data_IF_577227172757
#
_entry.id   IF_577227172757
#
_cell.length_a   1.000
_cell.length_b   1.000
_cell.length_c   1.000
_cell.angle_alpha   90.00
_cell.angle_beta   90.00
_cell.angle_gamma   90.00
#
_symmetry.space_group_name_H-M   'P 1'
#
loop_
_entity.id
_entity.type
_entity.pdbx_description
1 polymer ?
#
# COMPACT_ATOMS: atom_id res chain seq x y z
N UNK A 1 28.20 -49.65 -36.21
CA UNK A 1 28.65 -48.27 -37.43
C UNK A 1 27.15 -47.42 -37.43
N UNK A 2 27.30 -46.14 -37.54
CA UNK A 2 27.63 -45.25 -38.60
C UNK A 2 27.38 -45.32 -39.55
N UNK A 3 26.63 -44.59 -40.75
CA UNK A 3 26.64 -42.42 -39.98
C UNK A 3 25.74 -41.61 -41.04
N UNK A 4 24.73 -40.31 -40.29
CA UNK A 4 24.47 -39.37 -40.92
C UNK A 4 23.76 -39.25 -42.16
N UNK A 5 23.19 -38.24 -42.81
CA UNK A 5 22.41 -37.29 -42.34
C UNK A 5 21.31 -36.76 -42.68
N UNK A 6 20.45 -36.19 -42.21
CA UNK A 6 20.43 -34.48 -42.36
C UNK A 6 19.66 -33.99 -43.68
N UNK A 7 18.82 -32.96 -43.66
CA UNK A 7 18.40 -32.03 -43.49
C UNK A 7 16.61 -31.83 -43.51
N UNK A 8 15.68 -30.54 -43.59
CA UNK A 8 16.08 -29.82 -43.05
C UNK A 8 14.21 -29.23 -42.31
N UNK A 9 14.18 -28.41 -41.47
CA UNK A 9 13.11 -27.10 -41.54
C UNK A 9 12.17 -27.25 -39.98
N UNK A 10 12.46 -26.01 -39.17
CA UNK A 10 12.77 -24.84 -39.60
C UNK A 10 11.85 -24.02 -39.12
N UNK A 11 11.62 -23.21 -37.39
CA UNK A 11 11.10 -22.27 -36.81
C UNK A 11 9.70 -21.87 -37.33
N UNK A 12 9.08 -22.44 -36.38
CA UNK A 12 7.85 -21.69 -35.48
C UNK A 12 7.41 -22.23 -34.42
N UNK A 13 7.37 -21.68 -33.37
CA UNK A 13 7.44 -21.62 -31.76
C UNK A 13 5.67 -21.52 -31.93
N UNK A 14 5.17 -22.78 -31.53
CA UNK A 14 3.78 -22.85 -31.32
C UNK A 14 2.77 -22.22 -30.55
N UNK A 15 1.96 -21.59 -31.03
CA UNK A 15 1.53 -20.43 -30.23
C UNK A 15 0.72 -20.82 -28.91
N UNK A 16 0.79 -21.04 -27.77
CA UNK A 16 0.01 -21.21 -26.77
C UNK A 16 -1.32 -20.84 -26.56
N UNK A 17 -2.38 -21.41 -26.46
CA UNK A 17 -3.72 -20.88 -26.24
C UNK A 17 -3.56 -20.28 -25.38
N UNK A 18 -4.48 -18.81 -25.67
CA UNK A 18 -5.04 -17.44 -24.63
C UNK A 18 -5.65 -18.68 -23.19
N UNK A 19 -6.02 -19.36 -23.24
CA UNK A 19 -6.60 -20.53 -22.17
C UNK A 19 -5.51 -20.82 -21.51
N UNK A 20 -4.70 -21.40 -21.92
CA UNK A 20 -3.70 -21.87 -20.96
C UNK A 20 -2.70 -20.29 -20.44
N UNK A 21 -2.60 -19.53 -20.86
CA UNK A 21 -2.03 -18.07 -20.94
C UNK A 21 -3.13 -17.39 -19.72
N UNK A 22 -4.15 -17.75 -20.22
CA UNK A 22 -4.82 -16.97 -18.49
C UNK A 22 -4.97 -18.27 -17.44
N UNK A 23 -4.67 -19.52 -18.00
CA UNK A 23 -4.83 -19.91 -16.86
C UNK A 23 -3.71 -19.89 -15.66
N UNK A 24 -2.25 -19.66 -16.54
CA UNK A 24 -0.82 -19.71 -16.08
C UNK A 24 -1.06 -18.11 -14.99
N UNK A 25 -1.50 -17.31 -15.93
CA UNK A 25 -2.09 -16.37 -14.82
C UNK A 25 -2.51 -16.16 -13.47
N UNK A 26 -3.97 -16.97 -13.66
CA UNK A 26 -4.59 -17.18 -12.42
C UNK A 26 -4.02 -17.87 -11.63
N UNK A 27 -3.01 -19.10 -11.96
CA UNK A 27 -2.57 -19.74 -10.72
C UNK A 27 -1.04 -18.90 -10.57
N UNK A 28 -0.63 -18.26 -10.93
CA UNK A 28 0.43 -17.39 -10.54
C UNK A 28 0.10 -16.14 -9.55
N UNK A 29 -1.01 -15.73 -8.92
CA UNK A 29 -1.56 -14.93 -8.45
C UNK A 29 -1.81 -15.51 -6.82
N UNK A 30 -1.16 -14.74 -6.03
CA UNK A 30 -1.29 -14.51 -4.47
C UNK A 30 -2.68 -14.29 -3.63
N UNK A 31 -3.45 -15.12 -3.59
CA UNK A 31 -4.68 -14.60 -2.84
C UNK A 31 -4.64 -14.26 -1.30
N UNK A 32 -3.39 -14.64 -0.42
CA UNK A 32 -3.31 -13.66 0.82
C UNK A 32 -3.11 -11.96 0.19
N UNK A 33 -2.32 -11.86 0.09
CA UNK A 33 -1.88 -10.47 -0.45
C UNK A 33 -3.32 -9.62 -1.21
N UNK A 34 -3.73 -10.38 -1.70
CA UNK A 34 -5.30 -10.06 -2.70
C UNK A 34 -6.17 -9.83 -1.74
N UNK A 35 -6.50 -10.18 -0.93
CA UNK A 35 -7.64 -10.37 0.64
C UNK A 35 -7.06 -9.62 1.19
N UNK A 36 -5.75 -8.86 1.41
CA UNK A 36 -5.42 -8.11 2.33
C UNK A 36 -5.63 -6.28 1.27
N UNK A 37 -5.24 -6.37 0.40
CA UNK A 37 -5.53 -5.12 -0.83
C UNK A 37 -7.00 -5.18 -1.04
N UNK A 38 -7.37 -5.61 -0.84
CA UNK A 38 -9.07 -5.81 -0.68
C UNK A 38 -10.04 -4.96 0.35
N UNK A 39 -9.53 -5.91 1.53
CA UNK A 39 -9.84 -5.04 2.40
C UNK A 39 -8.78 -3.54 3.03
N UNK A 40 -7.82 -3.13 2.38
CA UNK A 40 -7.36 -2.18 2.61
C UNK A 40 -8.38 -0.97 1.91
N UNK A 41 -8.86 -1.26 0.43
CA UNK A 41 -9.25 -0.66 -0.55
C UNK A 41 -10.64 0.08 0.22
N UNK A 42 -11.41 -1.19 0.53
CA UNK A 42 -12.56 -1.31 1.25
C UNK A 42 -12.61 0.10 2.80
N UNK A 43 -11.30 -0.16 3.27
CA UNK A 43 -11.74 0.31 4.18
C UNK A 43 -11.04 1.70 4.19
N UNK A 44 -10.24 1.86 3.15
CA UNK A 44 -10.08 3.49 2.70
C UNK A 44 -11.21 4.62 2.03
N UNK A 45 -11.68 3.61 1.51
CA UNK A 45 -13.21 3.94 0.66
C UNK A 45 -14.08 4.30 2.16
N UNK A 46 -14.03 3.65 3.29
CA UNK A 46 -15.29 3.54 4.02
C UNK A 46 -14.89 5.35 4.82
N UNK A 47 -13.41 4.94 5.44
CA UNK A 47 -12.91 5.96 6.13
C UNK A 47 -13.23 7.50 5.52
N UNK A 48 -13.03 7.57 4.15
CA UNK A 48 -13.58 8.75 3.39
C UNK A 48 -14.71 9.24 3.11
N UNK A 49 -15.94 8.20 3.30
CA UNK A 49 -17.97 8.31 3.46
C UNK A 49 -17.75 9.55 4.80
N UNK A 50 -18.56 10.10 4.23
CA UNK A 50 -18.97 10.72 5.60
C UNK A 50 -19.82 10.19 6.26
N UNK A 51 -20.56 10.05 8.23
CA UNK A 51 -21.20 9.60 8.81
C UNK A 51 -22.51 9.22 8.20
N UNK A 52 -22.93 10.54 8.04
CA UNK A 52 -24.34 10.89 7.28
C UNK A 52 -24.68 10.01 6.29
N UNK A 53 -23.47 9.17 5.11
CA UNK A 53 -23.37 8.72 4.87
C UNK A 53 -23.30 6.93 4.81
N UNK A 54 -23.26 6.72 6.15
CA UNK A 54 -22.22 5.57 6.47
C UNK A 54 -23.31 4.61 7.00
N UNK A 55 -23.72 3.46 6.84
CA UNK A 55 -24.82 2.84 7.41
C UNK A 55 -24.35 2.63 9.18
N UNK A 56 -25.51 2.59 9.78
CA UNK A 56 -25.14 2.87 11.53
C UNK A 56 -24.69 1.36 11.71
N UNK A 57 -24.48 0.09 11.09
CA UNK A 57 -23.77 -1.35 11.25
C UNK A 57 -22.41 -0.66 11.06
N UNK A 58 -21.84 -0.13 10.15
CA UNK A 58 -20.49 0.24 9.84
C UNK A 58 -19.93 1.47 10.72
N UNK A 59 -20.75 2.55 11.19
CA UNK A 59 -20.04 3.23 11.77
C UNK A 59 -19.13 3.18 12.81
N UNK A 60 -19.07 2.01 13.85
CA UNK A 60 -17.69 1.67 14.57
C UNK A 60 -16.82 1.18 13.79
N UNK A 61 -17.11 0.69 12.77
CA UNK A 61 -15.97 0.29 11.79
C UNK A 61 -14.93 1.29 11.54
N UNK A 62 -15.92 2.57 10.44
CA UNK A 62 -15.41 3.03 9.98
C UNK A 62 -14.02 4.66 11.15
N UNK A 63 -14.52 4.65 12.47
CA UNK A 63 -13.54 4.80 12.85
C UNK A 63 -12.39 4.25 13.08
N UNK A 64 -11.76 3.25 12.48
CA UNK A 64 -10.86 2.04 12.42
C UNK A 64 -10.47 2.11 10.79
N UNK A 65 -11.11 2.45 9.77
CA UNK A 65 -10.69 2.13 8.88
C UNK A 65 -9.58 2.46 7.95
N UNK A 66 -9.12 4.12 8.76
CA UNK A 66 -7.76 4.33 8.62
C UNK A 66 -6.64 3.19 8.30
N UNK A 67 -6.61 2.19 9.01
CA UNK A 67 -5.81 1.55 8.86
C UNK A 67 -5.98 0.83 7.38
N UNK A 68 -6.89 0.93 6.78
CA UNK A 68 -6.39 0.37 5.55
C UNK A 68 -5.11 1.01 4.86
N UNK A 69 -4.71 1.83 4.72
CA UNK A 69 -3.69 2.85 4.40
C UNK A 69 -2.19 1.85 4.66
N UNK A 70 -1.84 1.70 6.24
CA UNK A 70 -1.05 0.72 6.71
C UNK A 70 -1.05 -0.46 6.22
N UNK A 71 -1.87 -1.19 5.81
CA UNK A 71 -2.05 -2.08 4.81
C UNK A 71 -1.47 -2.63 3.93
N UNK A 72 -1.50 -1.08 2.94
CA UNK A 72 -1.03 -0.61 1.94
C UNK A 72 0.10 -0.52 2.38
N UNK A 73 0.83 -0.06 3.05
CA UNK A 73 2.24 0.34 3.22
C UNK A 73 2.90 -1.01 3.39
N UNK A 74 2.34 -1.98 4.54
CA UNK A 74 3.05 -2.70 4.63
C UNK A 74 3.52 -3.82 3.15
N UNK A 75 1.95 -4.13 2.61
CA UNK A 75 2.47 -5.13 1.10
C UNK A 75 2.99 -4.43 0.21
N UNK A 76 3.37 -3.08 0.70
CA UNK A 76 3.92 -2.24 -0.18
C UNK A 76 5.67 -2.48 -0.45
N UNK A 77 6.05 -2.74 0.90
CA UNK A 77 6.98 -2.63 1.56
C UNK A 77 7.50 -4.59 1.13
N UNK A 78 6.62 -5.34 1.52
CA UNK A 78 6.65 -6.34 1.30
C UNK A 78 7.10 -6.96 -0.16
N UNK A 79 5.98 -6.35 -0.82
CA UNK A 79 6.06 -6.73 -2.54
C UNK A 79 7.18 -5.95 -3.04
N UNK A 80 7.60 -4.94 -2.83
CA UNK A 80 8.90 -4.27 -3.31
C UNK A 80 9.93 -4.53 -2.68
N UNK A 81 10.14 -4.84 -1.55
CA UNK A 81 11.82 -6.12 -1.00
C UNK A 81 12.04 -7.53 -1.56
N UNK A 82 10.64 -7.94 -1.72
CA UNK A 82 10.08 -9.23 -1.94
C UNK A 82 10.81 -9.22 -3.64
N UNK A 83 10.62 -8.79 -4.66
CA UNK A 83 11.03 -8.26 -5.89
C UNK A 83 12.78 -7.40 -6.12
N UNK A 84 13.10 -6.62 -5.17
CA UNK A 84 14.46 -6.54 -4.95
C UNK A 84 15.31 -7.60 -4.63
N UNK A 85 15.03 -8.20 -3.27
CA UNK A 85 15.81 -9.22 -2.92
C UNK A 85 16.14 -10.62 -4.05
N UNK A 86 15.03 -10.99 -4.87
CA UNK A 86 15.02 -11.75 -5.97
C UNK A 86 16.13 -11.59 -7.39
N UNK A 87 16.21 -10.17 -7.31
CA UNK A 87 16.46 -9.41 -8.66
C UNK A 87 17.94 -9.16 -8.26
N UNK A 88 18.43 -9.06 -7.01
CA UNK A 88 19.96 -9.08 -6.73
C UNK A 88 20.48 -10.62 -6.47
N UNK A 89 19.64 -11.72 -5.98
CA UNK A 89 19.96 -13.09 -5.95
C UNK A 89 20.50 -13.67 -7.25
N UNK A 90 19.08 -13.03 -8.13
CA UNK A 90 19.58 -13.84 -9.62
C UNK A 90 20.18 -12.57 -10.83
N UNK A 91 20.65 -11.64 -10.49
CA UNK A 91 21.53 -10.97 -11.31
C UNK A 91 22.81 -10.47 -10.78
N UNK A 92 22.99 -10.30 -9.38
CA UNK A 92 24.46 -9.82 -8.83
C UNK A 92 24.03 -8.01 -8.50
N UNK A 93 22.93 -7.20 -8.61
CA UNK A 93 22.79 -6.21 -8.27
C UNK A 93 20.96 -5.97 -9.08
N UNK A 94 20.72 -4.87 -9.52
CA UNK A 94 19.22 -4.45 -9.36
C UNK A 94 19.42 -3.36 -10.57
N UNK A 95 18.27 -4.06 -11.51
CA UNK A 95 18.49 -3.02 -13.46
C UNK A 95 17.51 -1.68 -12.65
N UNK A 96 17.98 -0.76 -12.31
CA UNK A 96 17.30 0.42 -11.51
C UNK A 96 16.13 1.19 -13.13
N UNK A 97 16.60 1.13 -14.09
CA UNK A 97 16.28 1.27 -15.25
C UNK A 97 15.11 0.65 -15.25
N UNK A 98 14.92 -0.73 -15.81
CA UNK A 98 13.63 -1.49 -15.96
C UNK A 98 13.11 -1.68 -14.70
N UNK A 99 13.42 -1.40 -13.35
CA UNK A 99 12.30 -1.36 -12.34
C UNK A 99 11.72 0.01 -12.15
N UNK A 100 12.54 1.54 -11.95
CA UNK A 100 11.35 2.16 -12.38
C UNK A 100 10.43 2.37 -13.54
N UNK A 101 11.22 2.54 -14.84
CA UNK A 101 10.15 2.09 -15.86
C UNK A 101 8.77 1.26 -15.37
N UNK A 102 8.95 -0.05 -15.07
CA UNK A 102 7.96 -0.91 -14.72
C UNK A 102 6.84 -0.11 -13.52
N UNK A 103 7.81 0.77 -12.83
CA UNK A 103 6.87 1.40 -11.90
C UNK A 103 5.89 2.56 -12.03
N UNK A 104 6.45 3.66 -13.46
CA UNK A 104 5.92 4.58 -13.91
C UNK A 104 5.03 4.21 -14.74
N UNK A 105 4.86 2.32 -15.34
CA UNK A 105 3.86 2.47 -16.37
C UNK A 105 2.52 2.17 -15.37
N UNK A 106 3.12 1.58 -14.20
CA UNK A 106 1.88 1.09 -13.00
C UNK A 106 0.99 2.00 -12.50
N UNK A 107 1.25 3.44 -12.47
CA UNK A 107 1.43 3.90 -11.52
C UNK A 107 0.77 5.65 -12.13
N UNK A 108 2.29 6.08 -12.39
CA UNK A 108 1.83 7.49 -13.45
C UNK A 108 0.85 7.82 -13.90
N UNK A 109 0.37 7.23 -15.13
CA UNK A 109 -1.02 7.26 -16.06
C UNK A 109 -2.01 7.65 -15.77
N UNK A 110 -2.81 6.40 -14.55
CA UNK A 110 -3.73 6.63 -14.10
C UNK A 110 -3.81 7.70 -12.90
N UNK A 111 -2.26 7.94 -12.19
CA UNK A 111 -2.30 9.41 -11.57
C UNK A 111 -2.19 10.45 -12.28
N UNK A 112 -1.99 11.13 -13.14
CA UNK A 112 -1.49 12.30 -13.93
C UNK A 112 -3.11 12.52 -14.50
N UNK A 113 -3.90 11.19 -14.96
CA UNK A 113 -5.40 11.71 -15.48
C UNK A 113 -6.14 11.94 -14.34
N UNK A 114 -5.94 11.38 -12.93
CA UNK A 114 -7.01 11.96 -12.27
C UNK A 114 -6.74 12.95 -11.62
N UNK A 115 -5.61 13.68 -11.38
CA UNK A 115 -4.59 14.85 -10.90
C UNK A 115 -4.95 15.92 -11.88
N UNK A 116 -5.21 15.33 -13.51
CA UNK A 116 -5.18 16.44 -14.15
C UNK A 116 -7.16 16.66 -14.33
N UNK A 117 -7.89 15.53 -13.70
CA UNK A 117 -9.57 16.14 -13.64
C UNK A 117 -9.43 16.79 -12.40
N UNK A 118 -8.78 16.70 -11.15
CA UNK A 118 -8.10 17.40 -10.09
C UNK A 118 -7.98 19.02 -10.42
N UNK A 119 -7.45 18.92 -11.24
CA UNK A 119 -6.86 20.38 -11.99
C UNK A 119 -7.64 20.93 -12.71
N UNK A 120 -8.33 20.63 -13.69
CA UNK A 120 -9.67 20.86 -14.57
C UNK A 120 -10.96 21.01 -13.70
N UNK A 121 -11.20 20.67 -12.68
CA UNK A 121 -12.87 20.40 -12.23
C UNK A 121 -12.86 20.67 -10.92
N UNK A 122 -12.73 21.69 -10.43
CA UNK A 122 -12.84 22.24 -8.69
C UNK A 122 -13.76 21.37 -8.60
N UNK A 123 -14.56 20.76 -8.56
CA UNK A 123 -16.13 20.67 -8.57
C UNK A 123 -15.86 19.33 -8.27
N UNK A 124 -14.67 18.51 -8.22
CA UNK A 124 -14.42 16.88 -7.91
C UNK A 124 -13.51 16.78 -6.62
N UNK A 125 -13.28 18.34 -6.17
CA UNK A 125 -12.34 18.55 -4.46
C UNK A 125 -12.80 18.40 -3.69
N UNK A 126 -12.51 18.21 -2.77
CA UNK A 126 -12.83 18.46 -0.98
C UNK A 126 -13.01 20.00 -0.90
N UNK A 127 -12.31 20.78 -1.58
CA UNK A 127 -12.17 22.01 -1.31
C UNK A 127 -11.95 22.59 -2.52
N UNK A 128 -12.84 23.85 -2.79
CA UNK A 128 -12.73 24.59 -3.96
C UNK A 128 -10.89 24.90 -4.32
N UNK A 129 -10.10 25.08 -3.31
CA UNK A 129 -8.72 25.86 -3.07
C UNK A 129 -8.12 24.09 -2.83
N UNK A 130 -6.95 24.06 -4.01
CA UNK A 130 -6.12 22.87 -3.75
C UNK A 130 -4.79 22.99 -4.05
N UNK A 131 -3.85 22.91 -3.28
CA UNK A 131 -2.22 22.78 -3.52
C UNK A 131 -1.43 22.88 -4.86
N UNK A 132 -0.37 23.67 -4.85
CA UNK A 132 -0.06 23.68 -5.81
C UNK A 132 0.28 22.70 -7.10
N UNK A 133 0.04 22.60 -8.56
CA UNK A 133 -0.49 21.00 -8.99
C UNK A 133 1.14 20.61 -9.13
N UNK A 134 2.20 21.80 -9.23
CA UNK A 134 3.49 20.46 -9.00
C UNK A 134 4.36 19.90 -7.92
N UNK A 135 3.39 19.63 -6.98
CA UNK A 135 3.89 19.63 -5.44
C UNK A 135 3.01 17.83 -5.50
N UNK A 136 1.78 18.03 -6.25
CA UNK A 136 1.35 16.51 -6.91
C UNK A 136 2.31 16.10 -7.40
N UNK A 137 2.51 16.72 -8.84
CA UNK A 137 3.13 16.18 -10.01
C UNK A 137 4.13 15.70 -9.55
N UNK A 138 5.33 16.42 -8.40
CA UNK A 138 6.83 15.69 -7.84
C UNK A 138 6.04 14.63 -7.19
N UNK A 139 5.14 14.08 -6.76
CA UNK A 139 4.99 13.78 -5.30
C UNK A 139 5.44 14.20 -4.14
N UNK A 140 5.84 15.62 -4.19
CA UNK A 140 6.25 16.26 -2.93
C UNK A 140 5.23 16.63 -1.92
N UNK A 141 4.23 17.15 -2.55
CA UNK A 141 2.47 17.45 -1.93
C UNK A 141 2.29 17.03 -0.13
N UNK A 142 3.15 15.56 0.02
CA UNK A 142 2.98 15.34 1.66
C UNK A 142 3.72 15.76 2.80
N UNK A 143 4.94 16.99 2.21
CA UNK A 143 5.95 17.37 2.93
C UNK A 143 5.26 18.89 3.54
N UNK A 144 4.40 19.37 2.86
CA UNK A 144 3.67 20.55 3.27
C UNK A 144 2.09 20.81 3.16
N UNK A 145 1.73 19.34 3.11
CA UNK A 145 0.41 19.66 3.52
C UNK A 145 -0.23 20.22 4.46
N UNK A 146 -0.79 21.67 4.02
CA UNK A 146 -1.81 22.35 4.93
C UNK A 146 -3.07 21.86 4.63
N UNK A 147 -4.19 21.57 5.45
CA UNK A 147 -5.42 21.37 5.19
C UNK A 147 -6.01 22.30 5.25
N UNK A 148 -5.59 23.70 5.73
CA UNK A 148 -5.97 25.17 6.04
C UNK A 148 -5.71 25.66 4.85
N UNK A 149 -4.77 25.38 3.98
CA UNK A 149 -4.77 25.97 2.52
C UNK A 149 -5.46 25.63 1.22
N UNK A 150 -5.50 24.14 1.53
CA UNK A 150 -6.26 23.24 0.57
C UNK A 150 -6.78 21.80 0.94
N UNK A 151 -7.47 21.29 0.21
CA UNK A 151 -7.70 19.98 1.24
C UNK A 151 -8.36 19.11 -0.23
N UNK A 152 -8.57 19.63 -1.25
CA UNK A 152 -8.26 19.12 -2.89
C UNK A 152 -7.18 17.38 -3.08
N UNK A 153 -7.96 16.60 -3.14
CA UNK A 153 -7.01 15.43 -3.80
C UNK A 153 -6.16 14.72 -2.08
N UNK A 154 -6.68 15.01 -1.13
CA UNK A 154 -5.90 14.72 0.15
C UNK A 154 -5.42 13.40 0.27
N UNK A 155 -6.24 12.32 0.07
CA UNK A 155 -5.77 10.77 -0.37
C UNK A 155 -4.27 11.00 -0.62
N UNK A 156 -3.70 11.80 -1.49
CA UNK A 156 -2.52 11.69 -2.53
C UNK A 156 -1.19 11.54 -1.84
N UNK A 157 -1.33 11.95 -0.20
CA UNK A 157 0.01 11.74 0.58
C UNK A 157 0.47 10.37 0.58
N UNK A 158 -0.43 9.74 0.70
CA UNK A 158 0.63 8.13 1.42
C UNK A 158 1.24 7.15 -0.02
N UNK A 159 0.48 7.86 -1.63
CA UNK A 159 1.17 7.53 -2.41
C UNK A 159 2.40 8.39 -2.77
N UNK A 160 2.76 9.46 -2.06
CA UNK A 160 3.81 10.20 -2.31
C UNK A 160 4.96 9.17 -1.27
N UNK A 161 4.29 9.03 0.22
CA UNK A 161 4.82 8.19 0.84
C UNK A 161 5.23 6.81 0.11
N UNK A 162 4.62 6.19 -0.57
CA UNK A 162 5.13 4.49 -1.39
C UNK A 162 5.83 5.32 -2.65
N UNK A 163 5.85 6.09 -3.67
CA UNK A 163 6.84 6.48 -4.69
C UNK A 163 8.06 7.22 -3.76
N UNK A 164 8.11 7.89 -2.76
CA UNK A 164 9.82 8.25 -2.03
C UNK A 164 10.49 6.80 -1.80
N UNK A 165 9.40 6.14 -1.32
CA UNK A 165 9.96 4.75 -0.98
C UNK A 165 10.56 4.08 -2.35
N UNK A 166 9.82 3.61 -2.84
CA UNK A 166 10.10 3.27 -4.39
C UNK A 166 11.51 4.16 -5.19
N UNK A 167 11.20 5.49 -4.85
CA UNK A 167 12.66 5.48 -5.48
C UNK A 167 14.07 5.08 -4.74
N UNK A 168 13.81 5.63 -3.37
CA UNK A 168 14.72 5.05 -2.88
C UNK A 168 15.58 4.16 -2.16
N UNK A 169 14.66 3.02 -1.84
CA UNK A 169 14.69 1.47 -1.33
C UNK A 169 15.51 0.61 -2.70
N UNK A 170 15.40 0.78 -4.25
CA UNK A 170 16.26 0.01 -4.46
C UNK A 170 18.15 0.45 -5.09
N UNK A 171 18.16 1.97 -4.63
CA UNK A 171 19.21 2.58 -4.36
C UNK A 171 20.22 1.84 -3.26
N UNK A 172 19.32 2.22 -1.99
CA UNK A 172 19.99 1.23 -0.77
C UNK A 172 19.89 -0.26 -0.90
N UNK A 173 19.51 -0.50 -1.80
CA UNK A 173 19.33 -2.58 -1.99
C UNK A 173 20.85 -2.64 -2.98
N UNK A 174 20.85 -1.73 -4.17
CA UNK A 174 22.03 -1.83 -5.22
C UNK A 174 23.88 -1.09 -4.39
N UNK A 175 23.03 -0.31 -3.32
CA UNK A 175 24.40 0.00 -2.17
C UNK A 175 25.55 -1.36 -1.46
N UNK A 176 24.27 -1.50 -0.73
CA UNK A 176 24.33 -2.91 0.30
C UNK A 176 24.66 -4.23 -0.44
N UNK A 177 24.11 -4.39 -1.89
CA UNK A 177 24.50 -6.01 -2.95
C UNK A 177 24.28 -6.57 -1.74
N UNK A 178 26.15 -7.73 -2.08
CA UNK A 178 26.16 -8.55 -0.96
C UNK A 178 26.26 -8.56 0.55
N UNK A 179 25.86 -7.54 1.03
CA UNK A 179 25.83 -7.08 2.65
C UNK A 179 24.64 -7.43 2.70
N UNK A 180 23.62 -7.44 1.69
CA UNK A 180 22.12 -7.36 2.52
C UNK A 180 22.19 -8.56 3.38
N UNK A 181 21.34 -8.71 4.46
CA UNK A 181 21.03 -10.11 5.14
C UNK A 181 20.17 -9.40 6.18
N UNK A 182 19.54 -10.61 6.71
CA UNK A 182 18.09 -10.31 7.27
C UNK A 182 18.72 -9.32 8.95
N UNK A 183 19.96 -9.69 9.01
CA UNK A 183 20.89 -8.74 10.58
C UNK A 183 20.50 -7.51 9.82
N UNK A 184 21.30 -6.70 8.76
CA UNK A 184 21.50 -5.77 8.11
C UNK A 184 19.87 -5.06 7.91
N UNK A 185 19.25 -5.84 6.97
CA UNK A 185 17.88 -5.42 6.91
C UNK A 185 17.10 -5.07 8.55
N UNK A 186 17.27 -5.96 9.40
CA UNK A 186 17.00 -5.60 10.60
C UNK A 186 17.48 -4.11 11.41
N UNK A 187 18.53 -3.81 11.47
CA UNK A 187 19.50 -3.07 11.97
C UNK A 187 18.64 -2.02 10.90
N UNK A 188 18.67 -1.66 9.88
CA UNK A 188 18.39 -0.77 8.92
C UNK A 188 16.54 -0.08 9.34
N UNK A 189 16.28 -1.39 9.16
CA UNK A 189 14.68 -0.89 9.35
C UNK A 189 14.21 -0.58 10.25
N UNK A 190 15.00 -1.40 11.66
CA UNK A 190 14.49 -0.91 13.09
C UNK A 190 15.21 0.51 13.29
N UNK A 191 15.77 0.70 12.52
CA UNK A 191 16.95 2.17 13.19
C UNK A 191 15.80 3.18 12.77
N UNK A 192 15.51 2.86 11.19
CA UNK A 192 14.04 4.04 10.61
C UNK A 192 13.22 4.01 11.71
N UNK A 193 12.31 2.86 11.83
CA UNK A 193 11.29 3.03 12.64
C UNK A 193 11.57 3.74 14.30
N UNK A 194 12.63 3.35 15.04
CA UNK A 194 13.28 4.00 16.22
C UNK A 194 13.10 5.45 15.68
N UNK A 195 14.22 6.21 14.88
CA UNK A 195 13.91 7.23 14.34
C UNK A 195 12.54 8.04 14.08
N UNK A 196 11.44 7.33 13.36
CA UNK A 196 10.49 7.95 13.14
C UNK A 196 9.34 7.65 14.35
N UNK A 197 9.42 7.09 15.21
CA UNK A 197 9.02 6.93 16.72
C UNK A 197 9.31 8.56 17.60
N UNK A 198 10.45 8.37 17.68
CA UNK A 198 11.71 10.25 18.09
C UNK A 198 11.00 11.13 17.68
N UNK A 199 10.69 11.19 16.40
CA UNK A 199 10.68 12.29 15.24
C UNK A 199 9.19 12.48 16.04
N UNK A 200 8.03 11.68 15.99
CA UNK A 200 6.61 11.86 16.22
C UNK A 200 6.58 12.03 17.41
N UNK A 201 7.55 11.51 18.25
CA UNK A 201 7.58 12.28 19.76
C UNK A 201 7.71 13.88 19.90
N UNK A 202 9.40 14.28 19.44
CA UNK A 202 9.58 15.42 19.23
C UNK A 202 8.39 16.43 18.60
N UNK A 203 8.13 15.95 17.74
CA UNK A 203 7.15 16.79 16.78
C UNK A 203 6.04 16.78 17.53
N UNK A 204 5.00 15.76 18.27
CA UNK A 204 4.27 16.25 19.35
C UNK A 204 4.29 16.90 20.38
N UNK A 205 5.41 16.91 20.47
CA UNK A 205 6.14 17.75 22.12
C UNK A 205 6.22 19.17 21.93
N UNK A 206 6.65 19.37 20.68
CA UNK A 206 7.22 20.87 19.99
C UNK A 206 6.26 21.52 19.18
N UNK A 207 4.88 21.02 18.97
CA UNK A 207 4.65 21.57 18.06
C UNK A 207 2.77 21.45 18.36
N UNK A 208 2.40 19.82 18.48
CA UNK A 208 1.12 19.56 18.31
C UNK A 208 0.63 19.77 20.21
N UNK A 209 1.00 19.44 21.04
CA UNK A 209 0.89 18.99 22.41
C UNK A 209 0.53 21.24 22.83
N UNK A 210 1.85 21.99 22.61
CA UNK A 210 1.74 23.34 22.52
C UNK A 210 0.64 24.12 22.38
N UNK A 211 -0.37 23.43 20.92
CA UNK A 211 -1.15 23.88 20.58
C UNK A 211 -2.43 23.06 21.03
N UNK A 212 -2.41 22.18 21.65
CA UNK A 212 -3.55 21.58 22.47
C UNK A 212 -3.84 22.32 23.49
N UNK A 213 -2.60 22.72 24.76
CA UNK A 213 -2.43 23.77 25.62
C UNK A 213 -3.25 24.77 26.07
N UNK A 214 -2.31 25.35 24.74
CA UNK A 214 -3.26 26.88 24.44
C UNK A 214 -4.93 26.80 23.94
N UNK A 215 -5.09 25.47 23.71
CA UNK A 215 -6.88 25.31 23.02
C UNK A 215 -6.62 25.49 21.84
N UNK A 216 -5.98 25.70 21.18
CA UNK A 216 -5.85 25.42 19.29
C UNK A 216 -5.94 23.89 18.53
N UNK A 217 -7.15 23.94 18.90
CA UNK A 217 -7.47 22.21 18.87
C UNK A 217 -7.29 21.99 16.79
N UNK A 218 -8.05 23.09 16.32
CA UNK A 218 -8.20 23.16 15.02
C UNK A 218 -6.78 23.34 13.99
N UNK A 219 -6.15 23.93 14.83
CA UNK A 219 -4.27 24.46 14.50
C UNK A 219 -3.70 22.73 14.88
N UNK A 220 -3.60 23.18 16.06
CA UNK A 220 -3.19 21.32 16.37
C UNK A 220 -3.38 20.18 15.52
N UNK A 221 -4.87 19.99 14.86
CA UNK A 221 -4.77 19.09 13.90
C UNK A 221 -4.37 19.97 12.40
N UNK A 222 -4.31 19.97 12.39
CA UNK A 222 -3.75 21.00 10.99
C UNK A 222 -2.41 20.56 10.94
N UNK A 223 -1.07 20.70 12.52
CA UNK A 223 0.00 21.02 12.45
C UNK A 223 0.02 19.46 12.59
N UNK A 224 -0.85 18.90 13.50
CA UNK A 224 -0.54 16.79 13.19
C UNK A 224 -0.49 15.87 11.85
N UNK A 225 -1.45 16.88 11.36
CA UNK A 225 -1.29 16.39 9.78
C UNK A 225 -0.09 16.58 8.68
N UNK A 226 0.11 18.12 8.40
CA UNK A 226 0.99 18.39 8.21
C UNK A 226 2.71 17.83 8.53
N UNK A 227 3.26 17.61 9.86
CA UNK A 227 4.49 17.35 10.54
C UNK A 227 3.78 15.84 10.81
N UNK A 228 2.89 15.55 11.53
CA UNK A 228 3.25 13.98 11.87
C UNK A 228 2.78 12.66 11.12
N UNK A 229 1.43 13.20 10.20
CA UNK A 229 1.09 12.25 9.66
C UNK A 229 0.68 11.86 8.21
N UNK A 230 1.24 12.74 7.37
CA UNK A 230 1.52 12.71 6.22
C UNK A 230 2.82 12.69 5.40
N UNK A 231 3.96 13.27 6.47
CA UNK A 231 5.25 13.13 5.98
C UNK A 231 6.13 11.83 6.17
N UNK A 232 6.56 11.46 4.98
CA UNK A 232 7.12 10.49 4.21
C UNK A 232 8.40 9.90 5.83
N UNK A 233 9.26 10.57 6.41
CA UNK A 233 9.94 10.69 7.59
C UNK A 233 9.12 10.14 8.80
N UNK A 234 7.83 9.90 8.59
CA UNK A 234 7.06 9.86 9.90
C UNK A 234 6.32 8.54 9.90
N UNK A 235 6.11 7.95 8.15
CA UNK A 235 5.06 7.03 8.34
C UNK A 235 5.83 5.74 7.19
N UNK A 236 7.46 5.52 7.44
CA UNK A 236 8.01 4.47 6.77
C UNK A 236 7.93 3.34 7.67
N UNK A 237 6.71 2.97 9.04
CA UNK A 237 6.84 1.87 9.87
C UNK A 237 6.23 0.87 8.35
N UNK A 238 5.29 0.85 8.24
CA UNK A 238 4.82 -0.30 7.33
C UNK A 238 5.20 -0.36 6.28
N UNK A 239 6.14 0.23 5.34
CA UNK A 239 7.13 -0.24 4.61
C UNK A 239 8.36 -0.66 4.70
N UNK A 240 8.46 -0.58 6.44
CA UNK A 240 9.68 -0.94 7.32
C UNK A 240 9.34 -2.44 6.93
N UNK A 241 8.44 -2.29 7.90
CA UNK A 241 8.06 -4.06 8.67
C UNK A 241 7.71 -5.07 7.18
N UNK A 242 7.55 -4.36 6.13
CA UNK A 242 7.36 -5.16 4.90
C UNK A 242 8.59 -5.46 4.10
N UNK A 243 9.20 -5.02 4.45
CA UNK A 243 10.59 -5.25 3.60
C UNK A 243 11.34 -6.21 4.77
N UNK A 244 10.86 -5.76 6.49
CA UNK A 244 11.77 -7.18 7.32
C UNK A 244 11.25 -8.55 7.27
N UNK A 245 9.84 -8.33 6.96
CA UNK A 245 9.02 -9.57 6.32
C UNK A 245 9.52 -10.26 5.08
N UNK A 246 9.87 -9.25 3.97
CA UNK A 246 10.40 -9.90 2.81
C UNK A 246 11.83 -10.74 3.13
N UNK A 247 12.93 -9.89 4.03
CA UNK A 247 14.15 -10.28 3.93
C UNK A 247 14.14 -11.73 5.25
N UNK A 248 13.42 -11.38 6.15
CA UNK A 248 12.94 -12.77 6.96
C UNK A 248 12.36 -14.17 5.94
N UNK A 249 11.35 -14.04 5.03
CA UNK A 249 10.80 -14.92 4.35
C UNK A 249 12.12 -15.39 3.38
N UNK A 250 12.45 -14.35 3.00
CA UNK A 250 13.80 -14.62 1.68
C UNK A 250 14.62 -15.28 2.20
N UNK A 251 15.60 -14.88 3.12
CA UNK A 251 17.17 -15.30 3.55
C UNK A 251 16.93 -16.44 5.08
N UNK A 252 15.93 -16.38 5.82
CA UNK A 252 15.45 -17.23 6.44
C UNK A 252 14.04 -17.90 6.84
N UNK A 253 13.62 -18.57 5.66
CA UNK A 253 12.84 -19.05 5.36
C UNK A 253 12.28 -20.24 6.91
N UNK A 254 13.32 -20.98 6.97
CA UNK A 254 12.91 -22.09 8.20
C UNK A 254 13.02 -21.53 9.28
N UNK A 255 13.02 -20.35 9.95
CA UNK A 255 12.74 -19.58 10.91
C UNK A 255 11.73 -19.04 10.87
N UNK A 256 11.13 -18.77 9.90
CA UNK A 256 9.92 -18.00 9.99
C UNK A 256 8.39 -19.22 9.90
N UNK A 257 8.91 -20.67 9.08
CA UNK A 257 8.27 -22.02 9.19
C UNK A 257 7.89 -22.47 10.97
N UNK A 258 9.36 -22.30 11.99
CA UNK A 258 9.49 -22.67 12.92
C UNK A 258 8.97 -21.93 14.23
N UNK A 259 9.29 -20.60 14.19
CA UNK A 259 8.75 -19.76 14.90
C UNK A 259 7.39 -18.66 14.62
N UNK A 260 7.22 -18.74 13.28
CA UNK A 260 5.98 -18.03 13.18
C UNK A 260 5.05 -18.90 12.49
N UNK A 261 4.26 -20.40 12.35
CA UNK A 261 3.63 -20.66 12.08
C UNK A 261 2.29 -20.40 12.47
N UNK A 262 1.48 -19.70 10.85
CA UNK A 262 -0.01 -19.81 11.18
C UNK A 262 -0.67 -19.61 12.71
N UNK A 263 -0.89 -20.66 13.36
CA UNK A 263 -1.22 -21.28 14.39
C UNK A 263 -1.05 -19.96 15.37
N UNK A 264 0.04 -19.83 14.85
CA UNK A 264 1.26 -18.97 16.45
C UNK A 264 0.57 -17.06 15.50
N UNK A 265 1.55 -16.92 14.33
CA UNK A 265 1.12 -15.95 13.90
C UNK A 265 0.02 -14.85 13.72
N UNK A 266 -1.12 -15.60 13.33
CA UNK A 266 -1.99 -14.99 13.51
C UNK A 266 -2.94 -14.45 14.72
N UNK A 267 -2.97 -14.98 15.68
CA UNK A 267 -3.66 -14.56 16.69
C UNK A 267 -2.53 -13.81 17.19
N UNK A 268 -1.44 -13.39 17.19
CA UNK A 268 -0.16 -12.89 17.81
C UNK A 268 -0.53 -11.59 16.80
N UNK A 269 -0.49 -11.36 15.89
CA UNK A 269 -0.82 -10.26 14.96
C UNK A 269 -2.01 -9.77 15.04
N UNK A 270 -3.17 -10.48 15.43
CA UNK A 270 -4.35 -9.72 15.49
C UNK A 270 -4.35 -8.90 16.99
N UNK A 271 -3.36 -9.63 17.42
CA UNK A 271 -3.37 -8.97 18.77
C UNK A 271 -2.61 -7.93 19.39
N UNK A 272 -1.41 -7.50 18.17
CA UNK A 272 -0.69 -6.52 18.44
C UNK A 272 -1.36 -5.17 17.69
N UNK A 273 -1.88 -5.56 16.74
CA UNK A 273 -3.28 -4.91 16.11
C UNK A 273 -4.49 -4.23 17.08
N UNK A 274 -4.96 -4.96 17.85
CA UNK A 274 -5.66 -4.99 18.91
C UNK A 274 -5.15 -3.98 20.03
N UNK A 275 -3.72 -4.14 20.58
CA UNK A 275 -2.89 -3.59 21.33
C UNK A 275 -2.80 -2.26 20.63
N UNK A 276 -2.64 -1.96 19.28
CA UNK A 276 -2.50 -0.57 19.12
C UNK A 276 -3.48 0.15 18.85
N UNK A 277 -4.88 -0.72 18.53
CA UNK A 277 -5.81 0.27 18.79
C UNK A 277 -6.50 0.85 20.21
N UNK A 278 -5.99 0.10 20.52
CA UNK A 278 -6.39 0.28 22.28
C UNK A 278 -5.40 1.36 22.51
N UNK A 279 -3.58 1.75 21.82
CA UNK A 279 -3.30 3.08 22.20
C UNK A 279 -3.36 4.41 21.89
N UNK A 280 -4.45 4.21 20.36
CA UNK A 280 -5.22 5.16 20.10
C UNK A 280 -6.43 5.86 20.70
N UNK A 281 -7.18 4.40 21.38
CA UNK A 281 -8.06 4.15 22.55
C UNK A 281 -8.26 5.60 23.76
N UNK A 282 -6.92 5.44 24.02
CA UNK A 282 -6.71 5.88 25.24
C UNK A 282 -6.98 7.24 25.11
N UNK A 283 -7.64 7.87 26.38
CA UNK A 283 -8.12 9.60 25.86
C UNK A 283 -6.96 10.28 25.64
N UNK A 284 -6.57 10.97 24.59
CA UNK A 284 -5.46 11.61 24.79
C UNK A 284 -6.03 13.44 24.56
N UNK A 285 -4.63 13.91 24.49
CA UNK A 285 -5.12 15.83 24.64
C UNK A 285 -6.43 16.28 24.21
N UNK A 286 -6.40 15.57 22.67
CA UNK A 286 -7.56 15.70 21.61
C UNK A 286 -8.94 15.04 21.82
N UNK A 287 -8.90 14.11 22.60
CA UNK A 287 -10.18 14.03 23.09
C UNK A 287 -11.20 14.49 23.09
N UNK A 288 -12.74 14.04 22.53
CA UNK A 288 -14.22 14.58 23.05
C UNK A 288 -14.19 15.98 21.61
N UNK A 289 -13.25 15.45 20.48
CA UNK A 289 -13.48 16.33 19.88
C UNK A 289 -13.93 15.37 18.22
N UNK A 290 -14.74 15.60 17.90
CA UNK A 290 -15.29 15.21 16.30
C UNK A 290 -13.86 14.66 15.61
N UNK A 291 -12.85 14.26 15.80
CA UNK A 291 -11.45 14.15 15.15
C UNK A 291 -11.64 12.34 15.38
N UNK A 292 -11.24 11.60 14.47
CA UNK A 292 -11.21 10.09 14.27
C UNK A 292 -10.08 10.12 15.24
N UNK A 293 -9.46 8.76 15.56
CA UNK A 293 -9.00 8.26 16.95
C UNK A 293 -8.00 8.33 17.02
N UNK A 294 -6.50 7.77 15.78
CA UNK A 294 -5.65 8.49 14.74
C UNK A 294 -5.20 9.30 15.12
N UNK A 295 -5.92 10.52 14.96
CA UNK A 295 -5.39 11.80 15.70
C UNK A 295 -5.39 12.39 17.31
N UNK A 296 -6.06 11.42 18.03
CA UNK A 296 -6.78 11.97 19.20
C UNK A 296 -5.25 11.54 20.10
N UNK A 297 -4.72 10.57 20.18
CA UNK A 297 -3.54 10.15 20.94
C UNK A 297 -2.11 10.23 21.02
N UNK A 298 -1.16 10.51 21.84
CA UNK A 298 0.05 11.01 21.22
C UNK A 298 0.84 9.47 21.45
N UNK A 299 0.50 8.41 22.62
CA UNK A 299 1.11 7.53 22.35
C UNK A 299 0.57 6.68 21.03
N UNK A 300 -0.37 6.76 20.63
CA UNK A 300 -0.97 6.24 19.18
C UNK A 300 0.10 6.70 18.22
N UNK A 301 0.18 7.89 17.73
CA UNK A 301 0.93 8.53 17.08
C UNK A 301 2.55 8.12 17.04
N UNK A 302 2.84 7.75 18.40
CA UNK A 302 4.39 7.55 18.90
C UNK A 302 4.39 5.80 18.26
N UNK A 303 4.11 5.02 19.05
CA UNK A 303 3.79 3.65 19.26
C UNK A 303 2.77 2.65 18.09
N UNK A 304 1.70 2.96 18.33
CA UNK A 304 0.56 2.89 17.77
C UNK A 304 0.69 2.33 15.93
N UNK A 305 1.15 3.20 15.22
CA UNK A 305 1.58 3.38 14.08
C UNK A 305 2.51 1.76 13.73
N UNK A 306 3.78 1.94 14.41
CA UNK A 306 4.94 0.74 14.63
C UNK A 306 4.41 -0.53 14.39
N UNK A 307 3.63 -1.01 15.92
CA UNK A 307 2.94 -1.42 16.22
C UNK A 307 1.44 -2.39 15.69
N UNK A 308 0.61 -1.40 14.92
CA UNK A 308 0.05 -1.93 13.59
C UNK A 308 0.84 -2.62 12.41
N UNK A 309 1.89 -2.05 12.06
CA UNK A 309 2.54 -2.53 10.63
C UNK A 309 3.36 -3.66 11.14
N UNK A 310 3.98 -4.10 12.34
CA UNK A 310 4.77 -5.34 12.83
C UNK A 310 3.39 -6.19 12.66
N UNK A 311 1.91 -5.76 13.86
CA UNK A 311 0.52 -6.35 13.54
C UNK A 311 0.41 -7.29 12.17
N UNK A 312 0.08 -6.33 11.09
CA UNK A 312 0.27 -6.36 9.84
C UNK A 312 0.95 -7.27 9.11
N UNK A 313 2.55 -7.11 9.23
CA UNK A 313 3.22 -7.89 8.61
C UNK A 313 3.12 -9.14 9.25
N UNK A 314 2.78 -9.73 10.46
CA UNK A 314 2.99 -11.27 10.92
C UNK A 314 1.75 -11.69 9.91
N UNK A 315 0.52 -10.75 10.16
CA UNK A 315 -0.72 -11.23 9.54
C UNK A 315 -0.68 -11.70 8.39
N UNK A 316 0.12 -10.96 7.35
CA UNK A 316 0.31 -11.38 6.01
C UNK A 316 1.53 -12.30 5.70
N UNK A 317 2.18 -12.72 6.78
CA UNK A 317 3.48 -13.76 6.95
C UNK A 317 2.26 -14.67 7.53
N UNK A 318 1.02 -15.29 8.16
CA UNK A 318 0.53 -16.45 8.20
C UNK A 318 0.01 -16.26 7.07
N UNK A 319 -0.76 -15.13 6.28
CA UNK A 319 -1.80 -15.63 5.25
C UNK A 319 -0.77 -16.07 3.93
N UNK A 320 0.61 -15.83 3.87
CA UNK A 320 1.44 -16.12 3.09
C UNK A 320 1.70 -18.05 3.18
N UNK A 321 1.14 -18.17 3.96
CA UNK A 321 1.82 -20.14 4.26
C UNK A 321 0.26 -20.66 3.96
N UNK A 322 -0.54 -19.96 4.74
CA UNK A 322 -2.36 -20.33 4.41
C UNK A 322 -2.76 -20.13 3.08
N UNK A 323 -1.57 -19.76 1.91
CA UNK A 323 -2.01 -19.33 0.41
C UNK A 323 -2.74 -20.90 -0.27
N UNK A 324 -2.72 -22.18 0.08
CA UNK A 324 -3.14 -23.15 -0.52
C UNK A 324 -4.72 -23.81 0.09
N UNK A 325 -4.87 -23.04 1.48
CA UNK A 325 -6.11 -23.17 2.07
C UNK A 325 -7.15 -22.01 1.36
N UNK A 326 -6.77 -20.76 1.43
CA UNK A 326 -7.03 -19.41 1.09
C UNK A 326 -7.38 -19.61 -1.03
N UNK A 327 -6.66 -20.61 -1.57
CA UNK A 327 -6.83 -20.90 -2.17
C UNK A 327 -7.80 -22.43 -2.83
N UNK A 328 -8.28 -22.83 -1.92
CA UNK A 328 -9.49 -23.65 -1.53
C UNK A 328 -10.74 -23.50 -1.42
N UNK A 329 -10.72 -22.11 -0.66
CA UNK A 329 -11.81 -21.42 0.21
C UNK A 329 -11.51 -19.74 -0.47
N UNK A 330 -11.51 -19.92 -1.26
CA UNK A 330 -11.32 -18.41 -1.97
C UNK A 330 -12.61 -17.25 -1.54
N UNK A 331 -12.08 -16.10 -1.05
CA UNK A 331 -13.02 -14.72 -0.63
C UNK A 331 -13.62 -14.22 -1.75
N UNK A 332 -15.03 -14.45 -2.03
CA UNK A 332 -15.59 -13.89 -3.28
C UNK A 332 -15.18 -12.40 -3.62
N UNK A 333 -15.14 -12.07 -5.15
CA UNK A 333 -15.17 -10.59 -5.35
C UNK A 333 -13.53 -10.30 -4.52
N UNK A 334 -12.74 -10.97 -4.31
CA UNK A 334 -11.67 -10.68 -3.57
C UNK A 334 -10.45 -9.86 -4.78
N UNK A 335 -10.38 -10.72 -5.58
CA UNK A 335 -9.52 -10.80 -6.71
C UNK A 335 -9.64 -9.59 -7.28
N UNK A 336 -11.22 -9.46 -7.55
CA UNK A 336 -11.74 -8.07 -8.52
C UNK A 336 -11.41 -6.81 -7.74
N UNK A 337 -11.49 -6.92 -6.45
CA UNK A 337 -11.63 -5.04 -5.72
C UNK A 337 -9.98 -5.26 -5.86
N UNK A 338 -9.00 -6.11 -5.59
CA UNK A 338 -7.99 -6.30 -5.40
C UNK A 338 -7.05 -5.92 -6.52
N UNK A 339 -7.95 -5.85 -7.80
CA UNK A 339 -7.46 -5.41 -8.92
C UNK A 339 -7.89 -4.10 -9.35
N UNK A 340 -8.96 -3.64 -9.09
CA UNK A 340 -9.33 -2.23 -8.92
C UNK A 340 -9.17 -1.08 -7.97
N UNK A 341 -8.40 -1.95 -6.99
CA UNK A 341 -7.82 -1.04 -6.24
C UNK A 341 -7.16 0.32 -5.81
N UNK A 342 -6.18 0.09 -7.05
CA UNK A 342 -5.23 1.73 -7.02
C UNK A 342 -6.69 2.65 -8.17
N UNK A 343 -7.25 2.27 -8.96
CA UNK A 343 -7.86 2.71 -10.04
C UNK A 343 -9.02 3.83 -8.67
N UNK A 344 -10.09 2.77 -7.69
CA UNK A 344 -10.45 2.78 -6.46
C UNK A 344 -10.26 4.09 -5.81
N UNK A 345 -8.88 4.01 -5.23
CA UNK A 345 -7.86 4.64 -4.61
C UNK A 345 -7.89 6.27 -4.75
N UNK A 346 -7.84 6.15 -6.19
CA UNK A 346 -7.58 7.49 -7.09
C UNK A 346 -8.90 8.12 -7.03
N UNK A 347 -10.16 7.99 -7.74
CA UNK A 347 -11.14 8.24 -7.98
C UNK A 347 -12.17 8.32 -6.66
N UNK A 348 -12.52 7.77 -5.69
CA UNK A 348 -13.35 7.52 -4.80
C UNK A 348 -13.91 8.78 -4.43
N UNK A 349 -13.09 9.62 -3.45
CA UNK A 349 -13.10 11.28 -3.00
C UNK A 349 -14.62 11.73 -4.44
N UNK A 350 -13.60 12.00 -5.16
CA UNK A 350 -14.38 12.68 -6.54
C UNK A 350 -15.44 12.19 -6.71
N UNK A 351 -15.67 10.57 -6.86
CA UNK A 351 -16.77 10.08 -7.29
C UNK A 351 -18.25 10.66 -6.60
N UNK A 352 -17.57 10.88 -5.15
CA UNK A 352 -18.69 10.59 -3.89
C UNK A 352 -19.00 12.76 -3.84
N UNK A 353 -18.22 13.00 -4.34
CA UNK A 353 -18.47 14.59 -4.58
C UNK A 353 -19.78 14.77 -6.11
N UNK A 354 -18.96 13.94 -7.02
CA UNK A 354 -20.11 13.79 -8.02
C UNK A 354 -21.57 13.37 -7.67
N UNK A 355 -21.58 12.43 -6.98
CA UNK A 355 -22.97 11.74 -5.89
C UNK A 355 -23.82 12.59 -5.57
N UNK A 356 -22.81 13.42 -4.42
CA UNK A 356 -23.55 14.11 -3.81
C UNK A 356 -24.24 15.80 -5.04
N UNK A 357 -23.71 16.08 -6.31
CA UNK A 357 -24.08 16.79 -7.04
C UNK A 357 -25.43 16.43 -7.85
N UNK A 358 -25.76 14.84 -8.28
CA UNK A 358 -26.58 14.08 -8.77
C UNK A 358 -27.89 13.80 -7.98
N UNK A 359 -27.58 13.63 -6.94
CA UNK A 359 -28.32 12.69 -5.85
C UNK A 359 -28.87 14.16 -4.60
N UNK A 360 -28.08 14.80 -4.61
CA UNK A 360 -28.08 15.61 -3.22
C UNK A 360 -28.35 14.99 -1.85
N UNK A 361 -27.63 15.85 -1.42
CA UNK A 361 -27.15 15.25 0.11
C UNK A 361 -28.09 14.53 1.39
N UNK A 362 -29.18 15.06 0.94
CA UNK A 362 -30.37 14.81 1.60
C UNK A 362 -30.56 13.94 1.28
N UNK A 363 -30.56 12.88 0.29
CA UNK A 363 -31.00 11.38 -0.18
C UNK A 363 -29.95 10.54 0.31
N UNK A 364 -27.93 10.98 0.14
CA UNK A 364 -27.03 10.11 0.85
C UNK A 364 -26.58 9.86 1.63
N UNK A 365 -28.32 9.51 2.39
CA UNK A 365 -28.01 8.98 3.63
C UNK A 365 -28.13 7.51 4.12
N UNK A 366 -27.37 7.37 4.99
CA UNK A 366 -27.29 5.71 5.84
C UNK A 366 -26.72 4.50 4.24
N UNK A 367 -27.90 3.79 4.87
CA UNK A 367 -28.11 2.56 3.66
C UNK A 367 -27.62 2.78 2.20
N UNK A 368 -28.53 3.73 1.89
CA UNK A 368 -29.06 4.11 0.05
C UNK A 368 -27.24 5.04 -0.10
N UNK A 369 -27.54 5.75 0.54
CA UNK A 369 -26.19 6.69 0.51
C UNK A 369 -24.89 5.70 0.05
N UNK A 370 -24.45 5.00 1.03
CA UNK A 370 -23.09 3.59 1.31
C UNK A 370 -23.72 2.60 -0.52
N UNK A 371 -24.56 2.69 -0.81
CA UNK A 371 -25.00 1.77 -1.79
C UNK A 371 -24.75 2.58 -2.99
N UNK A 372 -25.27 3.74 -2.97
CA UNK A 372 -24.66 4.36 -4.35
C UNK A 372 -23.13 4.63 -4.92
N UNK A 373 -22.79 5.40 -3.49
CA UNK A 373 -20.85 5.65 -3.28
C UNK A 373 -20.89 4.16 -3.79
N UNK A 374 -20.60 3.13 -3.42
CA UNK A 374 -20.06 1.74 -4.00
C UNK A 374 -20.10 1.33 -5.20
N UNK A 375 -21.39 1.80 -5.69
CA UNK A 375 -21.86 1.51 -7.24
C UNK A 375 -21.16 2.43 -8.24
N UNK A 376 -21.29 3.42 -7.92
CA UNK A 376 -20.23 4.89 -8.68
C UNK A 376 -18.99 4.32 -8.39
N UNK A 377 -18.13 4.64 -7.62
CA UNK A 377 -16.67 4.44 -6.95
C UNK A 377 -16.54 3.13 -7.62
N UNK A 378 -17.26 1.84 -7.81
CA UNK A 378 -16.67 1.00 -8.81
C UNK A 378 -16.83 0.94 -10.27
N UNK A 379 -17.77 1.72 -10.98
CA UNK A 379 -18.18 1.81 -11.89
C UNK A 379 -16.97 3.35 -12.29
N UNK A 380 -16.64 4.28 -11.82
CA UNK A 380 -15.06 5.16 -12.40
C UNK A 380 -14.44 4.38 -12.44
N UNK A 381 -13.75 3.08 -11.16
CA UNK A 381 -12.95 2.69 -11.29
C UNK A 381 -12.47 2.07 -11.88
N UNK A 382 -13.27 1.18 -12.58
CA UNK A 382 -13.31 0.27 -13.61
C UNK A 382 -13.27 0.88 -14.99
N UNK A 383 -13.99 2.24 -15.10
CA UNK A 383 -13.72 2.88 -16.58
C UNK A 383 -12.11 3.59 -16.39
N UNK A 384 -11.65 3.96 -15.24
CA UNK A 384 -10.03 4.12 -15.21
C UNK A 384 -9.32 2.95 -15.20
N UNK A 385 -9.67 1.97 -14.57
CA UNK A 385 -8.76 0.52 -14.87
C UNK A 385 -8.73 0.01 -16.18
N UNK A 386 -9.99 0.35 -17.08
CA UNK A 386 -10.24 -0.18 -18.58
C UNK A 386 -9.47 0.58 -19.66
N UNK A 387 -9.57 1.70 -19.62
CA UNK A 387 -9.00 2.79 -20.54
C UNK A 387 -7.47 3.23 -19.82
N UNK A 388 -7.01 3.38 -18.84
CA UNK A 388 -5.97 3.85 -18.53
C UNK A 388 -5.10 2.84 -17.78
N UNK A 389 -5.16 2.14 -16.67
CA UNK A 389 -4.76 1.48 -15.93
C UNK A 389 -4.01 0.29 -16.70
N UNK A 390 -4.98 0.06 -17.31
CA UNK A 390 -5.11 -1.57 -18.31
C UNK A 390 -3.89 -1.64 -19.68
N UNK A 391 -4.36 -0.53 -20.12
CA UNK A 391 -4.12 -0.14 -21.57
C UNK A 391 -2.26 0.31 -21.56
N UNK A 392 -1.75 0.85 -20.26
CA UNK A 392 -0.48 0.95 -19.94
C UNK A 392 0.27 0.25 -19.26
N UNK A 393 -0.57 -0.94 -18.61
CA UNK A 393 -0.04 -2.40 -18.24
C UNK A 393 0.44 -3.36 -19.14
N UNK A 394 -0.64 -3.42 -20.52
CA UNK A 394 -0.52 -4.30 -21.39
C UNK A 394 1.15 -3.78 -22.41
N UNK A 395 0.81 -2.23 -22.60
CA UNK A 395 2.12 -1.47 -23.13
C UNK A 395 3.27 -1.85 -22.59
N UNK A 396 2.84 -1.92 -21.24
CA UNK A 396 4.51 -2.46 -20.11
C UNK A 396 5.16 -3.76 -20.47
N UNK A 397 4.08 -4.74 -20.83
CA UNK A 397 4.18 -6.10 -21.16
C UNK A 397 5.05 -6.36 -22.13
N UNK A 398 4.38 -5.80 -23.22
CA UNK A 398 5.17 -5.82 -24.52
C UNK A 398 6.70 -4.53 -24.73
N UNK A 399 6.87 -3.48 -23.88
CA UNK A 399 8.15 -2.78 -24.17
C UNK A 399 9.29 -2.93 -23.51
N UNK A 400 9.07 -3.74 -22.14
CA UNK A 400 10.26 -3.90 -21.16
C UNK A 400 10.01 -5.80 -21.51
N UNK A 401 11.60 -6.37 -21.10
CA UNK A 401 11.56 -7.86 -20.61
C UNK A 401 11.07 -8.56 -19.87
N UNK A 402 10.47 -9.41 -20.24
CA UNK A 402 9.57 -10.38 -19.40
C UNK A 402 10.61 -10.76 -17.77
N UNK A 403 10.07 -10.90 -16.75
CA UNK A 403 10.54 -11.41 -16.07
C UNK A 403 10.91 -12.83 -15.38
N UNK A 404 10.48 -13.77 -16.51
CA UNK A 404 10.23 -14.97 -16.02
C UNK A 404 11.66 -15.08 -16.27
N UNK A 405 12.30 -15.25 -15.28
CA UNK A 405 13.82 -16.19 -14.70
C UNK A 405 13.06 -17.59 -13.80
N UNK A 406 14.32 -18.12 -13.78
CA UNK A 406 14.34 -19.55 -13.34
C UNK A 406 13.46 -19.68 -11.99
N UNK A 407 12.98 -20.43 -11.39
CA UNK A 407 12.42 -20.83 -10.41
C UNK A 407 13.42 -20.22 -9.02
N UNK A 408 12.48 -20.05 -7.81
CA UNK A 408 13.39 -20.11 -6.54
C UNK A 408 14.15 -21.48 -6.42
N UNK A 409 13.57 -22.75 -6.43
CA UNK A 409 14.11 -23.75 -6.22
C UNK A 409 15.00 -23.83 -6.79
N UNK A 410 15.50 -23.58 -8.01
CA UNK A 410 16.96 -23.64 -8.80
C UNK A 410 17.74 -23.05 -8.66
N UNK A 411 17.61 -21.71 -8.49
CA UNK A 411 18.72 -20.90 -7.76
C UNK A 411 19.32 -21.26 -5.94
N UNK A 412 18.75 -22.10 -5.33
CA UNK A 412 18.70 -22.01 -4.14
C UNK A 412 20.18 -22.73 -3.61
N UNK A 413 20.93 -23.80 -4.61
CA UNK A 413 22.50 -23.81 -4.52
C UNK A 413 23.42 -22.83 -4.68
N UNK A 414 22.84 -22.04 -5.18
CA UNK A 414 24.61 -20.69 -5.34
C UNK A 414 24.03 -20.29 -4.56
N UNK A 415 23.05 -19.46 -3.59
CA UNK A 415 22.96 -18.97 -2.65
C UNK A 415 23.47 -19.64 -1.27
N UNK A 416 23.08 -20.80 -1.33
CA UNK A 416 23.50 -21.64 0.03
C UNK A 416 25.24 -22.08 -0.17
N UNK A 417 25.91 -21.59 -1.24
CA UNK A 417 27.11 -21.35 -1.78
C UNK A 417 27.78 -20.18 -1.29
N UNK A 418 26.40 -19.08 -1.82
CA UNK A 418 27.40 -17.67 -1.06
C UNK A 418 26.94 -17.28 -0.05
N UNK A 419 26.85 -18.15 1.37
CA UNK A 419 26.13 -17.64 2.62
C UNK A 419 27.12 -18.44 3.58
N UNK A 420 27.99 -18.85 2.76
CA UNK A 420 29.17 -18.91 3.68
C UNK A 420 30.85 -18.96 3.37
#
# INVERSE_FOLDING_TARGET
>A
MNIIANSNSAYFPAARSLSEQTTEKVQSRAVGPDVLRSLAILLVMLVHLPVEATPSLLVGVRTYAWLGVDIFFVLSGFLIGTQLFKEVARRGGVDLKCFYLRRAFRIFPAFFVVLGLYAIFPILRDAPTMQPFWSFATFTVNFDFDPRVGRAFSQAWSLCVEEHFYLVLPLVVLLLNRQISTGWTLLLAGSIVIAGMILRYTLWESQVGVLVDAGKLRDAFAVYLRDVYYPTYTRLDGLMFGVILAAARFFKPELCKRYAPPRVALPVGVALVIAALALFSIRGPLAGSNLFLVFQAQLGAVAGFPLISIGIAIILGAMLDLEQVLRRWPVPGAALVATLSYSLYLTHKSVFHVDRLIFGEENLQGGFGFVIYVATSFAAAAVLWFCVERTFLDLRDHLLPSDKGPGLAELRPELEAASR
#
